data_IF_684895401303
#
_entry.id   IF_684895401303
#
_cell.length_a   1.000
_cell.length_b   1.000
_cell.length_c   1.000
_cell.angle_alpha   90.00
_cell.angle_beta   90.00
_cell.angle_gamma   90.00
#
_symmetry.space_group_name_H-M   'P 1'
#
loop_
_entity.id
_entity.type
_entity.pdbx_description
1 polymer ?
#
# COMPACT_ATOMS: atom_id res chain seq x y z
N UNK A 1 -30.83 43.01 63.96
CA UNK A 1 -32.01 42.19 65.10
C UNK A 1 -33.10 41.68 64.39
N UNK A 2 -33.13 40.06 64.50
CA UNK A 2 -32.76 38.89 64.99
C UNK A 2 -33.16 38.20 64.64
N UNK A 3 -31.87 37.09 65.03
CA UNK A 3 -32.32 35.58 65.39
C UNK A 3 -33.90 35.03 64.99
N UNK A 4 -33.90 33.68 64.27
CA UNK A 4 -34.11 32.27 64.66
C UNK A 4 -35.90 32.19 64.29
N UNK A 5 -36.29 30.83 63.67
CA UNK A 5 -36.91 29.89 64.02
C UNK A 5 -36.94 28.70 63.05
N UNK A 6 -36.61 27.54 63.35
CA UNK A 6 -36.34 26.29 63.70
C UNK A 6 -37.83 25.51 62.99
N UNK A 7 -37.62 24.04 63.00
CA UNK A 7 -38.02 22.99 62.93
C UNK A 7 -38.21 22.23 61.59
N UNK A 8 -37.77 21.07 61.58
CA UNK A 8 -38.26 19.75 61.33
C UNK A 8 -39.36 19.43 60.13
N UNK A 9 -39.13 18.38 59.33
CA UNK A 9 -39.36 17.24 59.37
C UNK A 9 -38.97 16.53 58.08
N UNK A 10 -38.46 15.88 58.26
CA UNK A 10 -38.15 14.25 57.96
C UNK A 10 -39.28 13.94 56.33
N UNK A 11 -37.86 13.20 55.20
CA UNK A 11 -38.34 11.88 54.67
C UNK A 11 -37.82 11.96 53.51
N UNK A 12 -37.05 10.53 53.22
CA UNK A 12 -37.02 9.80 52.25
C UNK A 12 -35.58 9.80 51.19
N UNK A 13 -34.98 8.78 51.41
CA UNK A 13 -34.16 8.66 49.91
C UNK A 13 -34.54 8.44 48.60
N UNK A 14 -33.80 9.53 47.66
CA UNK A 14 -33.72 9.30 46.29
C UNK A 14 -32.54 8.91 46.13
N UNK A 15 -31.82 8.03 45.57
CA UNK A 15 -30.87 7.23 45.21
C UNK A 15 -30.91 7.74 44.36
N UNK A 16 -29.66 8.86 43.80
CA UNK A 16 -29.92 9.79 42.32
C UNK A 16 -28.03 8.78 41.97
N UNK A 17 -28.14 8.01 41.36
CA UNK A 17 -27.02 8.18 40.43
C UNK A 17 -26.30 9.09 39.96
N UNK A 18 -25.13 9.74 40.46
CA UNK A 18 -24.35 10.64 39.92
C UNK A 18 -23.36 9.53 39.30
N UNK A 19 -23.83 9.37 38.22
CA UNK A 19 -22.80 8.84 36.78
C UNK A 19 -21.55 9.65 36.42
N UNK A 20 -20.72 8.50 36.88
CA UNK A 20 -19.00 9.43 36.11
C UNK A 20 -19.30 10.30 35.47
N UNK A 21 -18.78 11.13 35.78
CA UNK A 21 -18.34 12.64 34.82
C UNK A 21 -16.81 12.37 35.17
N UNK A 22 -16.33 10.95 34.41
CA UNK A 22 -14.38 10.87 34.53
C UNK A 22 -14.66 10.95 32.71
N UNK A 23 -13.85 11.79 32.54
CA UNK A 23 -12.70 11.13 31.43
C UNK A 23 -13.90 11.27 29.74
N UNK A 24 -14.04 12.83 29.72
CA UNK A 24 -13.46 13.55 27.81
C UNK A 24 -12.02 12.91 27.85
N UNK A 25 -11.61 11.93 27.58
CA UNK A 25 -10.49 11.39 26.93
C UNK A 25 -10.73 11.55 25.76
N UNK A 26 -10.01 12.31 24.82
CA UNK A 26 -10.62 12.22 23.31
C UNK A 26 -11.24 11.42 22.94
N UNK A 27 -11.71 11.69 21.75
CA UNK A 27 -12.80 10.32 21.49
C UNK A 27 -11.37 9.54 19.86
N UNK A 28 -11.19 8.12 20.93
CA UNK A 28 -9.93 7.44 20.10
C UNK A 28 -10.21 7.63 18.62
N UNK A 29 -10.04 8.28 17.74
CA UNK A 29 -9.92 8.14 16.40
C UNK A 29 -9.43 6.18 17.09
N UNK A 30 -9.82 5.56 15.99
CA UNK A 30 -9.23 4.05 15.55
C UNK A 30 -8.11 4.44 14.71
N UNK A 31 -7.09 3.96 15.76
CA UNK A 31 -5.85 3.81 15.07
C UNK A 31 -6.09 3.46 13.61
N UNK A 32 -5.18 4.60 13.07
CA UNK A 32 -5.13 4.26 11.41
C UNK A 32 -3.83 3.42 11.30
N UNK A 33 -3.89 1.97 11.65
CA UNK A 33 -3.15 1.33 11.43
C UNK A 33 -2.03 1.27 9.75
N UNK A 34 -0.80 0.92 9.67
CA UNK A 34 -0.26 0.93 8.06
C UNK A 34 -0.95 0.33 7.48
N UNK A 35 -1.88 -0.23 7.25
CA UNK A 35 -3.02 -0.55 6.11
C UNK A 35 -3.41 0.75 4.97
N UNK A 36 -3.70 2.42 6.04
CA UNK A 36 -3.62 3.26 5.48
C UNK A 36 -2.67 3.52 4.09
N UNK A 37 -1.36 3.37 4.65
CA UNK A 37 -0.08 3.71 3.96
C UNK A 37 0.00 2.66 3.03
N UNK A 38 -0.53 1.30 3.08
CA UNK A 38 -0.54 0.63 1.78
C UNK A 38 -1.53 0.76 0.60
N UNK A 39 -2.71 1.22 1.26
CA UNK A 39 -3.91 1.35 0.63
C UNK A 39 -3.34 2.85 -0.56
N UNK A 40 -2.86 3.89 -0.16
CA UNK A 40 -2.35 4.92 -1.18
C UNK A 40 -1.26 4.46 -1.41
N UNK A 41 -0.57 3.39 -1.03
CA UNK A 41 0.66 3.37 -2.12
C UNK A 41 0.49 3.41 -3.74
N UNK A 42 1.29 4.08 -4.38
CA UNK A 42 0.61 4.44 -6.06
C UNK A 42 1.62 3.29 -6.55
N UNK A 43 2.48 2.36 -6.10
CA UNK A 43 2.67 1.08 -6.65
C UNK A 43 1.62 0.21 -6.66
N UNK A 44 0.70 0.23 -5.52
CA UNK A 44 0.03 -0.84 -5.29
C UNK A 44 -0.22 -1.59 -3.90
N UNK A 45 -1.40 -2.28 -3.29
CA UNK A 45 -1.15 -2.58 -1.65
C UNK A 45 -0.07 -3.25 -1.16
N UNK A 46 0.05 -4.03 -2.60
CA UNK A 46 1.11 -5.37 -2.10
C UNK A 46 2.90 -4.54 -2.25
N UNK A 47 2.98 -3.56 -2.60
CA UNK A 47 4.12 -2.58 -2.45
C UNK A 47 4.55 -2.38 -1.35
N UNK A 48 5.47 -2.44 -0.78
CA UNK A 48 6.51 -1.73 0.74
C UNK A 48 7.49 -0.68 0.41
N UNK A 49 7.41 0.53 -0.18
CA UNK A 49 8.13 1.35 -0.18
C UNK A 49 9.48 1.37 0.75
N UNK A 50 10.68 1.37 0.23
CA UNK A 50 12.05 1.13 0.75
C UNK A 50 12.04 2.67 1.19
N UNK A 51 12.50 3.32 2.20
CA UNK A 51 12.73 4.89 2.56
C UNK A 51 14.41 5.15 2.44
N UNK A 52 15.38 4.22 1.85
CA UNK A 52 16.28 4.64 1.42
C UNK A 52 16.73 3.48 0.66
N UNK A 53 16.30 3.54 -0.32
CA UNK A 53 16.86 2.82 -1.81
C UNK A 53 18.75 2.54 -1.82
N UNK A 54 18.58 1.10 -1.70
CA UNK A 54 19.83 0.89 -1.91
C UNK A 54 20.00 -0.08 -3.36
N UNK A 55 21.38 -0.77 -4.16
CA UNK A 55 21.59 -1.46 -5.31
C UNK A 55 21.58 -2.51 -4.71
N UNK A 56 21.66 -2.68 -3.44
CA UNK A 56 21.57 -4.07 -2.45
C UNK A 56 20.44 -5.34 -2.53
N UNK A 57 20.50 -6.19 -3.48
CA UNK A 57 19.13 -7.52 -4.10
C UNK A 57 19.33 -8.19 -2.84
N UNK A 58 20.42 -8.11 -1.19
CA UNK A 58 19.94 -9.06 -0.13
C UNK A 58 18.74 -9.32 0.49
N UNK A 59 17.85 -8.24 0.31
CA UNK A 59 16.56 -8.45 0.00
C UNK A 59 15.54 -9.23 0.07
N UNK A 60 15.92 -9.79 -1.45
CA UNK A 60 15.02 -10.50 -1.97
C UNK A 60 15.13 -12.39 -1.68
N UNK A 61 14.05 -12.43 -1.40
CA UNK A 61 14.25 -13.73 -0.42
C UNK A 61 14.49 -14.12 0.47
N UNK A 62 14.44 -12.55 1.59
CA UNK A 62 14.05 -12.98 3.40
C UNK A 62 12.84 -12.70 3.35
N UNK A 63 13.24 -13.60 4.56
CA UNK A 63 11.60 -14.03 5.22
C UNK A 63 10.72 -13.25 6.41
N UNK A 64 9.46 -13.39 7.04
CA UNK A 64 9.32 -12.37 7.89
C UNK A 64 8.47 -13.23 8.53
N UNK A 65 8.86 -13.22 10.32
CA UNK A 65 7.95 -14.57 11.15
C UNK A 65 6.62 -14.12 11.04
N UNK A 66 6.15 -12.83 11.10
CA UNK A 66 5.07 -11.97 11.24
C UNK A 66 4.31 -10.98 10.19
N UNK A 67 3.24 -11.08 9.77
CA UNK A 67 2.72 -10.06 9.03
C UNK A 67 3.71 -8.74 9.56
N UNK A 68 4.27 -8.12 8.45
CA UNK A 68 4.75 -6.95 8.35
C UNK A 68 4.59 -5.74 9.18
N UNK A 69 4.69 -5.20 9.80
CA UNK A 69 4.25 -3.58 10.31
C UNK A 69 4.98 -2.33 9.71
N UNK A 70 4.21 -1.65 9.60
CA UNK A 70 4.76 -0.18 8.57
C UNK A 70 5.09 0.75 9.14
N UNK A 71 5.43 0.26 10.53
CA UNK A 71 6.20 1.56 11.65
C UNK A 71 7.65 1.18 11.26
N UNK A 72 8.02 0.03 11.10
CA UNK A 72 9.52 -0.95 11.11
C UNK A 72 9.86 -1.16 9.65
N UNK A 73 11.72 -0.90 9.20
CA UNK A 73 12.31 -1.12 8.00
C UNK A 73 11.77 -2.59 7.91
N UNK A 74 12.13 -2.78 6.57
CA UNK A 74 11.87 -4.53 5.68
C UNK A 74 13.18 -4.69 6.27
N UNK A 75 14.45 -4.47 6.73
CA UNK A 75 15.80 -5.10 6.96
C UNK A 75 15.76 -4.83 8.43
N UNK A 76 14.80 -4.41 9.26
CA UNK A 76 14.77 -4.66 10.94
C UNK A 76 13.17 -5.82 10.92
N UNK A 77 12.82 -6.13 10.38
CA UNK A 77 11.77 -6.80 10.04
C UNK A 77 12.05 -8.11 9.67
N UNK A 78 12.79 -8.18 8.89
CA UNK A 78 13.11 -9.33 7.92
C UNK A 78 14.54 -10.04 8.13
N UNK A 79 14.15 -11.40 8.04
CA UNK A 79 15.29 -12.08 8.56
C UNK A 79 15.71 -13.47 7.61
N UNK A 80 16.64 -13.62 7.68
CA UNK A 80 17.19 -15.02 6.61
C UNK A 80 17.00 -16.25 6.38
N UNK A 81 15.98 -16.30 5.22
CA UNK A 81 15.12 -17.52 5.01
C UNK A 81 15.94 -18.90 4.69
N UNK A 82 15.71 -20.07 5.36
CA UNK A 82 16.79 -21.02 5.74
C UNK A 82 16.40 -21.76 4.62
N UNK A 83 15.08 -21.54 3.65
CA UNK A 83 14.86 -21.87 2.57
C UNK A 83 15.24 -21.30 1.13
N UNK A 84 16.14 -20.10 1.34
CA UNK A 84 15.99 -19.24 0.18
C UNK A 84 16.73 -20.03 -0.95
N UNK A 85 17.55 -20.87 -0.96
CA UNK A 85 17.94 -21.53 -1.70
C UNK A 85 17.15 -22.56 -2.70
N UNK A 86 15.91 -22.92 -2.19
CA UNK A 86 15.17 -23.64 -2.80
C UNK A 86 14.11 -22.54 -3.55
N UNK A 87 13.93 -21.55 -3.72
CA UNK A 87 13.27 -20.74 -4.28
C UNK A 87 14.00 -20.59 -5.89
N UNK A 88 13.12 -19.79 -6.84
CA UNK A 88 13.48 -20.16 -8.14
C UNK A 88 14.78 -18.75 -8.46
N UNK A 89 15.32 -19.09 -9.35
CA UNK A 89 16.61 -18.11 -9.54
C UNK A 89 15.47 -17.13 -10.32
N UNK A 90 16.51 -16.06 -9.78
CA UNK A 90 16.20 -14.56 -10.08
C UNK A 90 15.91 -14.31 -10.85
N UNK A 91 14.56 -13.50 -11.62
CA UNK A 91 14.03 -13.35 -12.90
C UNK A 91 14.17 -11.78 -12.87
N UNK A 92 14.81 -10.92 -14.39
CA UNK A 92 14.78 -9.64 -14.23
C UNK A 92 13.79 -9.64 -15.17
N UNK A 93 12.98 -8.19 -14.93
CA UNK A 93 11.77 -8.06 -16.47
C UNK A 93 11.88 -5.90 -15.68
N UNK A 94 12.37 -5.65 -17.33
CA UNK A 94 11.73 -4.23 -17.66
C UNK A 94 10.45 -3.91 -17.00
N UNK A 95 10.24 -3.03 -16.33
CA UNK A 95 8.86 -2.02 -15.84
C UNK A 95 9.73 -0.85 -15.84
N UNK A 96 8.56 -0.09 -16.70
CA UNK A 96 9.28 0.80 -16.87
C UNK A 96 7.83 2.32 -16.34
N UNK A 97 7.26 2.13 -15.29
CA UNK A 97 6.21 2.88 -14.87
C UNK A 97 6.67 4.15 -14.14
N UNK A 98 5.93 5.06 -13.98
CA UNK A 98 5.87 6.32 -13.16
C UNK A 98 4.95 6.69 -12.64
N UNK A 99 5.25 7.07 -11.11
CA UNK A 99 4.53 6.79 -10.05
C UNK A 99 4.60 7.98 -8.78
N UNK A 100 3.00 8.85 -8.84
CA UNK A 100 3.38 10.08 -8.19
C UNK A 100 2.32 9.87 -6.89
N UNK A 101 2.59 10.52 -5.60
CA UNK A 101 1.23 10.50 -4.95
C UNK A 101 1.68 11.16 -3.60
N UNK A 102 0.99 11.62 -2.75
CA UNK A 102 1.00 12.78 -1.87
C UNK A 102 0.40 11.91 -0.42
N UNK A 103 1.04 11.72 0.66
CA UNK A 103 0.99 11.36 2.13
C UNK A 103 0.50 12.48 3.18
N UNK A 104 -0.56 12.94 3.33
CA UNK A 104 -0.89 13.03 4.90
C UNK A 104 0.20 12.95 5.80
N UNK A 105 0.96 13.21 5.94
CA UNK A 105 1.99 13.20 7.38
C UNK A 105 1.01 14.40 8.36
N UNK A 106 0.56 15.49 8.50
CA UNK A 106 -0.07 16.05 9.86
C UNK A 106 -0.95 15.30 10.29
N UNK A 107 -1.66 15.24 9.34
CA UNK A 107 -3.03 14.41 10.07
C UNK A 107 -2.64 12.63 10.44
N UNK A 108 -1.87 12.55 10.39
CA UNK A 108 -1.58 11.36 10.80
C UNK A 108 -0.42 10.92 12.08
N UNK A 109 -1.27 9.85 12.86
CA UNK A 109 -0.88 9.46 14.08
C UNK A 109 0.97 9.19 14.09
N UNK A 110 1.36 8.46 13.20
CA UNK A 110 2.44 8.40 12.97
C UNK A 110 3.29 9.25 12.13
N UNK A 111 2.81 10.58 11.42
CA UNK A 111 3.05 11.73 10.42
C UNK A 111 4.91 11.57 10.88
N UNK A 112 5.38 11.77 11.94
CA UNK A 112 6.20 12.10 12.33
C UNK A 112 7.48 10.62 12.14
N UNK A 113 7.23 10.25 12.55
CA UNK A 113 7.89 8.81 12.69
C UNK A 113 7.99 8.43 10.88
N UNK A 114 6.97 8.28 9.98
CA UNK A 114 7.28 8.41 8.75
C UNK A 114 8.03 9.55 8.11
N UNK A 115 7.55 10.74 8.61
CA UNK A 115 8.69 11.63 7.76
C UNK A 115 10.56 11.45 8.68
N UNK A 116 10.47 10.83 9.85
CA UNK A 116 12.08 10.15 10.65
C UNK A 116 12.45 9.03 9.13
N UNK A 117 11.87 8.03 8.95
CA UNK A 117 11.82 7.14 7.80
C UNK A 117 12.66 6.89 6.66
N UNK A 118 11.84 8.60 6.26
CA UNK A 118 12.19 9.07 4.67
C UNK A 118 13.99 10.23 5.03
N UNK A 119 13.96 10.37 6.05
CA UNK A 119 15.16 11.22 6.35
C UNK A 119 15.12 12.70 6.51
N UNK A 120 13.54 13.23 6.64
CA UNK A 120 12.99 14.32 6.68
C UNK A 120 12.52 14.73 8.55
N UNK A 121 13.58 14.45 9.32
CA UNK A 121 13.16 14.40 10.66
C UNK A 121 13.14 15.98 11.03
N UNK A 122 13.98 16.69 10.66
CA UNK A 122 14.13 18.59 10.54
C UNK A 122 12.51 18.44 10.24
N UNK A 123 12.08 18.33 9.54
CA UNK A 123 10.60 19.25 9.28
C UNK A 123 9.10 18.16 9.64
N UNK A 124 9.84 17.50 10.80
CA UNK A 124 8.38 16.98 11.47
C UNK A 124 7.40 18.17 12.02
N UNK A 125 7.48 19.40 12.01
CA UNK A 125 6.74 20.50 12.83
C UNK A 125 6.27 21.33 11.86
N UNK A 126 6.66 20.92 10.11
CA UNK A 126 6.19 22.03 8.98
C UNK A 126 5.70 21.15 7.92
N UNK A 127 6.26 20.29 7.70
CA UNK A 127 5.28 19.57 6.86
C UNK A 127 4.02 19.04 6.92
N UNK A 128 3.48 19.61 6.15
CA UNK A 128 1.96 18.90 6.03
C UNK A 128 1.86 17.14 5.30
N UNK A 129 2.69 17.26 4.04
CA UNK A 129 2.71 16.01 3.00
C UNK A 129 4.05 14.76 3.30
N UNK A 130 4.03 14.26 2.90
CA UNK A 130 5.68 13.18 2.30
C UNK A 130 4.80 12.99 0.55
N UNK A 131 5.57 14.00 -0.40
CA UNK A 131 5.33 13.89 -2.08
C UNK A 131 6.62 12.52 -2.50
N UNK A 132 6.18 11.94 -3.39
CA UNK A 132 6.81 11.03 -3.50
C UNK A 132 6.75 10.99 -5.40
N UNK A 133 7.84 10.91 -6.16
CA UNK A 133 7.81 11.17 -7.28
C UNK A 133 8.92 9.51 -7.73
N UNK A 134 8.46 8.53 -8.44
CA UNK A 134 9.39 7.38 -8.70
C UNK A 134 8.85 6.74 -9.82
N UNK A 135 10.31 6.78 -10.97
CA UNK A 135 10.30 6.04 -11.95
C UNK A 135 10.65 4.53 -11.98
N UNK A 136 10.16 3.64 -12.57
CA UNK A 136 10.74 2.16 -11.96
C UNK A 136 11.70 2.09 -13.34
N UNK A 137 12.58 1.35 -13.26
CA UNK A 137 12.75 1.15 -14.71
C UNK A 137 12.92 -1.05 -14.34
N UNK A 138 13.43 -1.81 -14.06
CA UNK A 138 13.19 -3.06 -13.41
C UNK A 138 12.53 -3.67 -12.27
N UNK A 139 12.18 -5.07 -12.40
CA UNK A 139 11.64 -5.73 -11.40
C UNK A 139 12.33 -6.87 -11.33
N UNK A 140 13.28 -7.17 -10.44
CA UNK A 140 13.64 -7.95 -9.75
C UNK A 140 12.98 -9.36 -8.96
N UNK A 141 12.74 -10.72 -9.25
CA UNK A 141 11.68 -11.72 -8.78
C UNK A 141 11.83 -12.60 -8.78
N UNK A 142 11.50 -13.51 -7.57
CA UNK A 142 11.49 -14.89 -7.55
C UNK A 142 10.38 -15.76 -6.92
N UNK A 143 10.12 -16.72 -7.74
CA UNK A 143 8.57 -17.36 -7.18
C UNK A 143 9.08 -18.77 -6.55
N UNK A 144 8.00 -18.76 -5.79
CA UNK A 144 7.92 -20.15 -4.65
C UNK A 144 7.63 -21.68 -5.49
N UNK A 145 9.24 -22.22 -4.98
CA UNK A 145 8.80 -23.86 -6.09
C UNK A 145 8.16 -24.62 -5.08
N UNK A 146 7.96 -25.62 -5.32
CA UNK A 146 7.23 -26.94 -4.65
C UNK A 146 8.35 -26.96 -3.27
N UNK A 147 9.42 -27.99 -3.60
CA UNK A 147 10.51 -27.34 -2.49
C UNK A 147 11.21 -26.59 -1.49
N UNK A 148 10.41 -25.15 -2.22
CA UNK A 148 9.99 -24.15 -1.54
C UNK A 148 9.19 -23.96 -0.25
N UNK A 149 8.09 -24.62 -0.43
CA UNK A 149 7.14 -25.00 -0.33
C UNK A 149 7.11 -26.28 1.10
N UNK A 150 7.66 -26.95 0.77
CA UNK A 150 8.28 -28.18 1.32
C UNK A 150 9.23 -28.16 2.55
N UNK A 151 9.93 -26.92 1.76
CA UNK A 151 10.84 -26.87 3.32
C UNK A 151 10.44 -25.69 4.60
N UNK A 152 9.93 -24.82 3.72
CA UNK A 152 8.90 -24.21 4.77
C UNK A 152 8.57 -24.35 5.37
N UNK A 153 7.64 -25.52 4.98
CA UNK A 153 6.20 -26.42 6.40
C UNK A 153 7.48 -27.51 7.16
N UNK A 154 8.95 -28.30 6.55
CA UNK A 154 9.56 -28.84 7.84
C UNK A 154 10.20 -27.37 8.27
N UNK A 155 10.95 -26.51 7.97
CA UNK A 155 12.14 -25.40 8.96
C UNK A 155 11.08 -24.24 9.33
N UNK A 156 9.59 -23.96 8.94
CA UNK A 156 8.78 -22.84 9.63
C UNK A 156 9.49 -21.65 9.07
N UNK A 157 9.10 -21.09 7.82
CA UNK A 157 9.95 -19.91 7.29
C UNK A 157 8.92 -18.91 7.64
N UNK A 158 7.79 -18.79 8.16
CA UNK A 158 7.08 -17.56 8.95
C UNK A 158 5.66 -17.19 8.55
N UNK A 159 5.61 -16.42 8.14
CA UNK A 159 4.00 -15.53 7.37
C UNK A 159 4.80 -15.40 5.98
N UNK A 160 5.85 -15.25 5.53
CA UNK A 160 6.24 -14.86 3.93
C UNK A 160 7.28 -14.34 3.92
N UNK A 161 7.94 -13.88 2.54
CA UNK A 161 8.97 -13.50 2.17
C UNK A 161 8.97 -12.37 1.25
N UNK A 162 10.03 -12.11 0.73
CA UNK A 162 10.25 -10.77 -0.49
C UNK A 162 10.17 -11.75 -1.30
N UNK A 163 9.68 -11.46 -2.61
CA UNK A 163 8.94 -12.28 -4.12
C UNK A 163 9.64 -11.13 -5.19
N UNK A 164 9.80 -9.94 -4.83
CA UNK A 164 10.26 -9.17 -5.85
C UNK A 164 11.00 -8.23 -4.76
N UNK A 165 11.65 -7.69 -5.60
CA UNK A 165 12.57 -5.91 -6.09
C UNK A 165 12.02 -4.99 -6.66
N UNK A 166 11.77 -4.00 -6.85
CA UNK A 166 11.37 -2.75 -7.86
C UNK A 166 12.48 -2.02 -7.90
N UNK A 167 13.32 -1.96 -8.98
CA UNK A 167 14.20 -0.64 -9.14
C UNK A 167 13.99 0.38 -9.60
N UNK A 168 14.07 1.88 -9.22
CA UNK A 168 13.85 2.69 -10.10
C UNK A 168 14.88 3.99 -9.75
N UNK A 169 14.50 5.11 -9.76
CA UNK A 169 14.86 6.52 -9.11
C UNK A 169 13.81 7.28 -9.41
N UNK A 170 14.03 8.67 -8.72
CA UNK A 170 12.80 9.96 -8.50
C UNK A 170 13.24 10.75 -7.30
N UNK A 171 12.60 11.05 -6.66
CA UNK A 171 12.82 12.24 -5.77
C UNK A 171 11.73 11.59 -4.31
N UNK A 172 12.41 11.80 -3.02
CA UNK A 172 11.06 11.82 -1.72
C UNK A 172 11.00 13.19 -1.33
N UNK A 173 9.96 13.87 -0.95
CA UNK A 173 10.18 15.13 -0.83
C UNK A 173 9.23 15.72 0.25
N UNK A 174 9.30 16.32 1.72
CA UNK A 174 8.49 16.76 2.30
C UNK A 174 8.12 18.41 2.46
N UNK A 175 6.59 18.67 2.44
CA UNK A 175 6.03 19.44 1.65
C UNK A 175 5.09 19.92 2.18
N UNK A 176 4.93 21.46 2.87
CA UNK A 176 3.75 22.13 3.36
C UNK A 176 2.97 22.40 2.23
N UNK A 177 1.62 21.91 2.14
CA UNK A 177 0.44 22.44 1.26
C UNK A 177 0.22 23.94 1.37
N UNK A 178 0.29 24.11 -0.43
CA UNK A 178 -0.02 25.56 -0.65
C UNK A 178 -0.97 25.89 -1.64
N UNK A 179 -1.93 27.42 -1.56
CA UNK A 179 -2.93 27.36 -2.40
C UNK A 179 -2.16 27.80 -3.80
N UNK A 180 -0.71 28.69 -3.18
CA UNK A 180 -0.24 29.32 -4.87
C UNK A 180 0.34 28.06 -5.26
N UNK A 181 0.60 28.49 -6.89
CA UNK A 181 1.59 27.87 -7.91
C UNK A 181 2.50 28.35 -7.81
N UNK A 182 3.47 28.50 -7.12
CA UNK A 182 4.33 29.21 -7.60
C UNK A 182 6.10 28.77 -8.09
N UNK A 183 7.15 28.80 -8.63
CA UNK A 183 8.24 28.36 -8.58
C UNK A 183 8.93 27.42 -7.31
N UNK A 184 9.55 26.52 -7.24
CA UNK A 184 9.84 25.80 -6.32
C UNK A 184 8.45 25.24 -5.43
N UNK A 185 7.37 25.37 -5.75
CA UNK A 185 6.29 24.08 -5.70
C UNK A 185 6.65 22.92 -6.36
N UNK A 186 6.08 21.44 -5.76
CA UNK A 186 6.30 20.49 -5.79
C UNK A 186 4.04 20.57 -6.28
N UNK A 187 3.98 20.31 -7.47
CA UNK A 187 2.59 19.97 -8.18
C UNK A 187 2.75 18.63 -8.51
N UNK A 188 1.53 17.89 -7.74
CA UNK A 188 1.08 16.57 -7.53
C UNK A 188 -0.02 16.07 -8.65
N UNK A 189 -0.10 15.63 -9.33
CA UNK A 189 -1.77 15.17 -10.09
C UNK A 189 -2.07 13.68 -9.94
N UNK A 190 -3.20 13.59 -8.35
CA UNK A 190 -3.58 12.66 -8.31
C UNK A 190 -5.05 12.16 -8.92
N UNK A 191 -6.09 10.76 -9.15
CA UNK A 191 -6.91 11.12 -9.77
C UNK A 191 -8.59 12.20 -9.09
N UNK A 192 -7.90 12.82 -7.66
CA UNK A 192 -8.62 13.84 -7.14
C UNK A 192 -8.40 14.91 -7.81
N UNK A 193 -7.65 15.68 -8.35
CA UNK A 193 -6.86 16.64 -9.17
C UNK A 193 -5.70 16.85 -9.04
N UNK A 194 -5.21 18.65 -9.15
CA UNK A 194 -4.02 18.65 -8.53
C UNK A 194 -3.76 19.55 -7.87
N UNK A 195 -2.93 18.98 -6.86
CA UNK A 195 -2.39 19.87 -5.53
C UNK A 195 -1.23 20.04 -5.60
N UNK A 196 -0.71 21.31 -4.74
CA UNK A 196 0.41 21.86 -5.41
C UNK A 196 1.32 22.14 -3.46
N UNK A 197 2.22 21.75 -3.62
CA UNK A 197 3.00 21.67 -2.17
C UNK A 197 4.51 22.87 -2.68
N UNK A 198 4.39 23.21 -1.59
CA UNK A 198 5.94 24.22 -1.30
C UNK A 198 6.66 22.80 -0.78
N UNK A 199 7.83 22.61 -1.30
CA UNK A 199 9.16 22.12 -0.94
C UNK A 199 9.61 22.44 0.55
N UNK A 200 10.00 22.07 1.49
CA UNK A 200 10.61 22.14 1.96
C UNK A 200 11.90 21.11 2.13
N UNK A 201 12.52 20.26 1.77
CA UNK A 201 13.44 19.25 1.63
C UNK A 201 12.83 18.47 0.63
N UNK A 202 14.20 17.94 0.12
CA UNK A 202 14.39 16.95 -1.36
C UNK A 202 14.92 16.29 -1.26
N UNK A 203 14.77 14.85 -1.40
CA UNK A 203 16.08 14.07 -1.37
C UNK A 203 15.74 12.97 -2.68
N UNK A 204 16.81 13.11 -3.70
CA UNK A 204 16.59 11.90 -4.69
C UNK A 204 16.98 10.71 -4.04
N UNK A 205 16.37 9.56 -4.92
CA UNK A 205 16.86 8.48 -4.66
C UNK A 205 17.09 7.57 -5.87
N UNK A 206 17.68 6.36 -6.09
CA UNK A 206 18.18 5.79 -7.08
C UNK A 206 18.22 3.87 -6.27
N UNK A 207 17.71 3.08 -6.86
CA UNK A 207 18.22 1.82 -5.99
C UNK A 207 17.12 0.90 -6.45
N UNK A 208 16.33 -0.24 -5.42
CA UNK A 208 15.38 -0.58 -4.65
C UNK A 208 14.80 0.20 -4.62
N UNK A 209 13.44 0.66 -5.05
CA UNK A 209 12.83 1.38 -4.11
C UNK A 209 11.51 1.18 -3.78
N UNK A 210 10.91 -0.33 -3.72
CA UNK A 210 10.35 -1.19 -3.08
C UNK A 210 10.27 -2.46 -3.07
N UNK A 211 9.70 -3.04 -2.46
CA UNK A 211 9.33 -4.27 -2.11
C UNK A 211 8.19 -5.42 -2.96
N UNK A 212 8.21 -6.79 -3.04
CA UNK A 212 6.95 -7.08 -3.25
C UNK A 212 7.00 -8.58 -2.14
N UNK A 213 5.89 -8.25 -1.17
CA UNK A 213 5.83 -9.17 -0.14
C UNK A 213 4.75 -10.71 -0.82
N UNK A 214 5.12 -11.72 -0.15
CA UNK A 214 4.38 -13.15 -0.34
C UNK A 214 4.37 -13.82 0.67
N UNK A 215 3.15 -13.85 1.33
CA UNK A 215 2.67 -14.69 1.99
C UNK A 215 2.22 -16.29 1.99
N UNK A 216 2.76 -17.05 2.82
CA UNK A 216 3.07 -18.18 2.76
C UNK A 216 1.49 -18.94 2.73
N UNK A 217 0.76 -18.66 3.42
CA UNK A 217 -0.61 -19.03 3.63
C UNK A 217 -1.33 -17.94 3.10
N UNK A 218 -1.82 -18.45 1.74
CA UNK A 218 -2.34 -17.37 0.91
C UNK A 218 -4.19 -17.63 1.17
N UNK A 219 -4.88 -18.51 1.83
CA UNK A 219 -5.73 -18.64 2.53
C UNK A 219 -6.05 -17.59 3.62
N UNK A 220 -4.87 -17.66 4.29
CA UNK A 220 -5.56 -16.51 5.21
C UNK A 220 -4.68 -15.12 4.82
N UNK A 221 -3.89 -14.90 3.48
CA UNK A 221 -4.19 -13.88 3.06
C UNK A 221 -5.41 -12.91 2.13
N UNK A 222 -5.72 -14.13 1.66
CA UNK A 222 -7.46 -13.94 0.78
C UNK A 222 -8.87 -13.88 2.04
N UNK A 223 -8.26 -14.38 3.08
CA UNK A 223 -9.40 -13.90 4.24
C UNK A 223 -9.01 -12.59 4.60
N UNK A 224 -8.04 -12.02 4.80
CA UNK A 224 -7.42 -10.80 4.96
C UNK A 224 -8.42 -9.46 4.22
N UNK A 225 -8.46 -10.08 3.04
CA UNK A 225 -8.89 -8.53 1.68
C UNK A 225 -10.28 -8.23 2.45
N UNK A 226 -10.68 -6.89 2.28
CA UNK A 226 -11.41 -6.04 2.19
C UNK A 226 -12.63 -6.51 1.51
N UNK A 227 -14.06 -6.64 1.89
CA UNK A 227 -15.41 -6.54 1.76
C UNK A 227 -14.87 -5.83 0.03
N UNK A 228 -15.34 -6.72 -1.17
CA UNK A 228 -15.68 -6.33 -2.52
C UNK A 228 -14.05 -6.34 -3.38
N UNK A 229 -13.26 -6.84 -2.64
CA UNK A 229 -11.86 -7.22 -3.47
C UNK A 229 -11.67 -9.02 -2.76
N UNK A 230 -10.83 -9.22 -3.77
CA UNK A 230 -10.37 -11.29 -3.55
C UNK A 230 -9.03 -11.35 -3.89
N UNK A 231 -8.44 -11.95 -3.11
CA UNK A 231 -6.66 -11.92 -3.62
C UNK A 231 -6.49 -12.47 -4.27
N UNK A 232 -5.50 -12.05 -5.59
CA UNK A 232 -5.18 -12.29 -6.99
C UNK A 232 -3.49 -12.70 -6.55
N UNK A 233 -3.29 -13.74 -5.80
CA UNK A 233 -2.23 -14.22 -5.41
C UNK A 233 -1.13 -13.36 -4.55
N UNK A 234 -0.42 -12.25 -5.23
CA UNK A 234 -0.24 -11.13 -4.57
C UNK A 234 -0.47 -9.53 -4.16
N UNK A 235 -2.01 -9.91 -4.33
CA UNK A 235 -2.62 -8.36 -3.83
C UNK A 235 -4.18 -8.64 -4.13
N UNK A 236 -4.67 -7.85 -2.64
CA UNK A 236 -6.30 -8.01 -3.02
C UNK A 236 -6.81 -6.99 -4.19
N UNK A 237 -7.14 -7.43 -4.98
CA UNK A 237 -7.67 -7.01 -6.67
C UNK A 237 -9.47 -6.72 -6.38
N UNK A 238 -9.94 -5.49 -6.83
CA UNK A 238 -11.22 -5.19 -6.51
C UNK A 238 -12.18 -6.71 -7.58
N UNK A 239 -13.51 -7.01 -7.00
CA UNK A 239 -13.50 -7.58 -7.59
C UNK A 239 -14.31 -7.48 -9.35
N UNK A 240 -14.45 -6.09 -9.37
CA UNK A 240 -14.89 -5.58 -10.61
C UNK A 240 -13.81 -5.80 -11.53
N UNK A 241 -12.65 -5.52 -11.07
CA UNK A 241 -11.67 -5.52 -11.87
C UNK A 241 -11.16 -7.15 -12.64
N UNK A 242 -11.41 -8.14 -11.69
CA UNK A 242 -11.33 -9.22 -12.01
C UNK A 242 -12.26 -9.84 -12.55
N UNK A 243 -13.44 -9.70 -12.75
CA UNK A 243 -14.43 -9.91 -13.67
C UNK A 243 -14.46 -9.23 -15.35
N UNK A 244 -13.37 -7.92 -14.71
CA UNK A 244 -13.40 -7.07 -16.32
C UNK A 244 -12.22 -7.82 -17.05
N UNK A 245 -11.13 -8.26 -16.51
CA UNK A 245 -10.45 -9.09 -17.05
C UNK A 245 -10.59 -10.27 -17.49
N UNK A 246 -11.47 -11.32 -16.65
CA UNK A 246 -12.28 -12.09 -17.34
C UNK A 246 -13.03 -11.87 -18.59
N UNK A 247 -13.48 -10.96 -18.15
CA UNK A 247 -14.36 -10.72 -19.42
C UNK A 247 -13.94 -10.46 -20.58
N UNK A 248 -12.62 -9.78 -21.03
CA UNK A 248 -11.13 -9.24 -21.58
C UNK A 248 -10.79 -10.48 -22.60
N UNK A 249 -10.41 -10.96 -21.34
CA UNK A 249 -9.54 -12.92 -21.80
C UNK A 249 -10.58 -13.83 -22.15
N UNK A 250 -11.74 -13.28 -22.32
CA UNK A 250 -12.61 -14.16 -23.01
C UNK A 250 -12.81 -13.74 -24.32
N UNK A 251 -12.58 -12.63 -24.97
CA UNK A 251 -12.83 -12.13 -25.62
C UNK A 251 -14.20 -11.23 -25.61
N UNK A 252 -14.92 -10.41 -24.77
CA UNK A 252 -15.92 -9.94 -24.72
C UNK A 252 -15.30 -8.78 -24.05
N UNK A 253 -14.94 -7.82 -24.75
CA UNK A 253 -14.43 -6.29 -24.32
C UNK A 253 -15.70 -5.12 -23.89
N UNK A 254 -15.50 -4.73 -23.00
CA UNK A 254 -16.71 -4.17 -22.97
C UNK A 254 -17.17 -2.38 -23.57
N UNK A 255 -17.89 -2.26 -24.03
CA UNK A 255 -17.98 -1.09 -25.04
C UNK A 255 -17.77 -1.20 -26.47
N UNK A 256 -17.16 -2.73 -26.85
CA UNK A 256 -17.34 -3.42 -28.57
C UNK A 256 -18.87 -3.67 -29.25
N UNK A 257 -19.52 -3.75 -28.26
CA UNK A 257 -20.68 -3.82 -28.90
C UNK A 257 -22.06 -2.89 -29.81
N UNK A 258 -21.09 -2.10 -30.06
CA UNK A 258 -22.05 -1.00 -30.80
C UNK A 258 -21.07 -0.47 -31.81
N UNK A 259 -19.88 -0.89 -31.97
CA UNK A 259 -19.35 -0.07 -33.36
C UNK A 259 -19.84 -0.31 -34.58
N UNK A 260 -19.88 0.37 -35.71
CA UNK A 260 -20.55 0.58 -36.82
C UNK A 260 -19.24 -1.06 -37.51
N UNK A 261 -19.76 -2.12 -38.25
CA UNK A 261 -19.04 -2.82 -39.08
C UNK A 261 -17.93 -2.75 -40.05
N UNK A 262 -17.96 -1.48 -40.32
CA UNK A 262 -17.11 -0.73 -41.28
C UNK A 262 -15.62 -0.37 -40.67
N UNK A 263 -16.13 -0.33 -39.14
CA UNK A 263 -14.32 0.06 -38.59
C UNK A 263 -13.41 -0.99 -38.33
N UNK A 264 -14.30 -2.51 -37.88
CA UNK A 264 -14.01 -3.49 -37.49
C UNK A 264 -12.73 -4.57 -38.24
N UNK A 265 -12.99 -4.10 -39.55
CA UNK A 265 -12.18 -4.96 -40.10
C UNK A 265 -10.73 -4.38 -40.62
N UNK A 266 -10.06 -3.46 -40.37
CA UNK A 266 -9.01 -2.66 -39.64
C UNK A 266 -8.18 -3.87 -39.39
N UNK A 267 -6.87 -4.56 -39.87
CA UNK A 267 -6.24 -5.75 -39.04
C UNK A 267 -5.16 -5.47 -38.05
N UNK A 268 -5.11 -3.30 -37.52
CA UNK A 268 -4.56 -2.79 -36.76
C UNK A 268 -5.60 -3.29 -35.47
N UNK A 269 -6.93 -3.20 -35.26
CA UNK A 269 -7.44 -3.19 -34.25
C UNK A 269 -8.28 -4.78 -33.89
N UNK A 270 -7.70 -5.53 -34.90
CA UNK A 270 -7.68 -7.27 -34.50
C UNK A 270 -6.93 -7.24 -33.69
N UNK A 271 -5.73 -6.91 -33.69
CA UNK A 271 -4.36 -7.23 -33.09
C UNK A 271 -4.12 -6.59 -32.23
N UNK A 272 -4.47 -5.30 -31.95
CA UNK A 272 -4.36 -4.65 -30.48
C UNK A 272 -5.87 -5.15 -29.48
N UNK A 273 -6.97 -6.14 -30.44
CA UNK A 273 -7.86 -6.53 -28.88
C UNK A 273 -6.95 -7.88 -29.03
N UNK A 274 -6.35 -8.58 -29.78
CA UNK A 274 -5.59 -10.02 -29.28
C UNK A 274 -5.00 -9.70 -28.45
N UNK A 275 -4.23 -8.60 -28.75
CA UNK A 275 -2.96 -8.17 -27.47
C UNK A 275 -3.61 -7.79 -25.94
N UNK A 276 -4.91 -7.23 -25.90
CA UNK A 276 -5.25 -6.79 -24.89
C UNK A 276 -6.07 -8.21 -24.01
N UNK A 277 -6.52 -9.13 -24.61
CA UNK A 277 -7.08 -10.44 -24.59
C UNK A 277 -5.88 -11.06 -23.70
N UNK A 278 -4.71 -11.18 -24.28
CA UNK A 278 -3.08 -12.03 -23.97
C UNK A 278 -3.19 -11.14 -22.67
N UNK A 279 -3.06 -9.96 -22.45
CA UNK A 279 -2.69 -9.08 -21.25
C UNK A 279 -3.72 -10.36 -20.05
N UNK A 280 -5.07 -9.49 -20.35
CA UNK A 280 -5.86 -9.53 -19.37
C UNK A 280 -5.29 -11.71 -19.03
N UNK A 281 -5.64 -12.44 -20.05
CA UNK A 281 -5.40 -13.88 -19.55
C UNK A 281 -3.93 -14.15 -18.73
N UNK A 282 -3.06 -13.20 -19.08
CA UNK A 282 -1.63 -13.45 -18.08
C UNK A 282 -1.73 -12.79 -17.12
N UNK A 283 -2.38 -11.75 -16.86
CA UNK A 283 -2.73 -10.83 -15.54
C UNK A 283 -3.83 -11.94 -14.59
N UNK A 284 -4.56 -12.58 -15.08
CA UNK A 284 -5.11 -13.47 -14.44
C UNK A 284 -4.29 -14.53 -13.56
N UNK A 285 -3.56 -15.04 -14.81
CA UNK A 285 -2.54 -16.00 -14.30
C UNK A 285 -1.76 -15.82 -13.40
N UNK A 286 -1.31 -14.86 -13.52
CA UNK A 286 -0.24 -13.97 -12.43
C UNK A 286 -0.63 -14.14 -11.17
N UNK A 287 -2.44 -13.53 -11.18
CA UNK A 287 -2.94 -13.23 -9.64
C UNK A 287 -3.49 -14.70 -9.73
N UNK A 288 -2.99 -15.90 -10.30
CA UNK A 288 -3.85 -17.80 -10.09
C UNK A 288 -5.42 -17.20 -10.00
N UNK A 289 -5.45 -16.61 -10.58
CA UNK A 289 -7.44 -16.59 -10.94
C UNK A 289 -7.97 -17.52 -11.90
N UNK A 290 -9.32 -18.32 -12.03
CA UNK A 290 -9.42 -18.54 -12.99
C UNK A 290 -10.20 -17.89 -13.42
N UNK A 291 -10.36 -18.31 -15.40
CA UNK A 291 -10.34 -17.56 -16.45
C UNK A 291 -12.05 -17.77 -16.27
#
# INVERSE_FOLDING_TARGET
MSSRDLAKRVGVAAVAMTVCSALSVGACMPARTGGEMQRDNPLGPSFWIIPTPSDDDGLLGRSFTRPPDTGLTLEEQSQPNPCADKLAAAKDAAMGNRYENAIDVRSSASGGALLGLYGFSADVSKATHLVYKVSTTKRLSRLDTSEYVECCKQKGCGWGYVSALVYGEGDYVSGAESAAKAEGHYTVVTGKGETSFKVLNKRQIKGYVAAILTAHDRGAAAQACPPGETWGATECVPNERVEQARMVCRGQVPGMGAMPAEETESGDFKQLAAQQQQQACMWLDMHKLPH
#
